data_IF_277292128073
#
_entry.id   IF_277292128073
#
_cell.length_a   1.000
_cell.length_b   1.000
_cell.length_c   1.000
_cell.angle_alpha   90.00
_cell.angle_beta   90.00
_cell.angle_gamma   90.00
#
_symmetry.space_group_name_H-M   'P 1'
#
loop_
_entity.id
_entity.type
_entity.pdbx_description
1 polymer ?
#
# COMPACT_ATOMS: atom_id res chain seq x y z
N UNK A 1 -36.22 -4.94 11.98
CA UNK A 1 -34.69 -4.61 12.26
C UNK A 1 -33.97 -3.56 12.22
N UNK A 2 -33.91 -2.94 13.23
CA UNK A 2 -33.92 -1.55 13.92
C UNK A 2 -32.80 -0.78 13.09
N UNK A 3 -32.74 0.13 12.74
CA UNK A 3 -32.17 2.06 12.64
C UNK A 3 -30.56 1.87 13.08
N UNK A 4 -30.71 1.80 14.27
CA UNK A 4 -29.66 1.63 15.51
C UNK A 4 -28.10 0.73 15.19
N UNK A 5 -28.64 -0.44 14.55
CA UNK A 5 -27.49 -1.76 14.13
C UNK A 5 -26.91 -0.64 12.48
N UNK A 6 -27.47 -0.36 11.96
CA UNK A 6 -26.90 0.64 10.80
C UNK A 6 -26.06 1.42 10.92
N UNK A 7 -26.74 2.43 12.20
CA UNK A 7 -25.85 3.35 12.49
C UNK A 7 -24.40 3.07 13.69
N UNK A 8 -24.24 1.98 13.84
CA UNK A 8 -23.31 1.63 14.86
C UNK A 8 -22.40 0.62 13.78
N UNK A 9 -22.83 0.11 12.59
CA UNK A 9 -21.97 0.24 11.73
C UNK A 9 -21.33 0.49 10.82
N UNK A 10 -21.69 1.97 10.93
CA UNK A 10 -21.27 3.11 9.61
C UNK A 10 -20.12 3.65 10.60
N UNK A 11 -21.04 3.99 11.72
CA UNK A 11 -19.40 4.77 12.97
C UNK A 11 -18.60 3.60 13.20
N UNK A 12 -18.64 2.02 13.12
CA UNK A 12 -17.24 1.55 13.31
C UNK A 12 -16.93 1.77 11.62
N UNK A 13 -17.25 1.49 10.57
CA UNK A 13 -16.42 1.83 9.47
C UNK A 13 -15.62 2.66 9.11
N UNK A 14 -16.35 3.69 9.86
CA UNK A 14 -15.46 5.69 9.99
C UNK A 14 -14.32 5.36 10.88
N UNK A 15 -14.68 4.42 12.05
CA UNK A 15 -13.43 4.50 12.77
C UNK A 15 -12.38 3.92 12.32
N UNK A 16 -13.07 2.87 11.70
CA UNK A 16 -11.63 1.51 11.08
C UNK A 16 -11.02 2.25 10.03
N UNK A 17 -11.57 3.56 9.41
CA UNK A 17 -11.04 4.34 8.24
C UNK A 17 -10.00 5.35 8.97
N UNK A 18 -10.41 6.05 9.85
CA UNK A 18 -9.66 6.71 10.70
C UNK A 18 -8.73 6.28 11.52
N UNK A 19 -8.26 4.56 11.86
CA UNK A 19 -7.31 4.39 12.38
C UNK A 19 -6.44 3.90 11.56
N UNK A 20 -6.93 3.45 10.23
CA UNK A 20 -6.48 3.02 8.47
C UNK A 20 -5.65 4.63 7.70
N UNK A 21 -6.22 5.04 8.58
CA UNK A 21 -5.37 7.09 8.19
C UNK A 21 -4.85 7.32 8.95
N UNK A 22 -4.39 7.02 10.50
CA UNK A 22 -3.50 7.42 11.61
C UNK A 22 -1.86 6.41 10.72
N UNK A 23 -2.17 5.02 10.36
CA UNK A 23 -1.38 4.09 10.18
C UNK A 23 -0.71 4.49 8.47
N UNK A 24 -1.23 5.33 8.11
CA UNK A 24 -0.95 5.70 6.57
C UNK A 24 0.59 6.46 7.11
N UNK A 25 0.85 7.42 7.47
CA UNK A 25 1.77 8.29 7.32
C UNK A 25 2.89 7.82 7.58
N UNK A 26 3.03 6.49 8.62
CA UNK A 26 4.51 5.70 8.82
C UNK A 26 4.91 4.98 7.65
N UNK A 27 4.00 4.56 6.50
CA UNK A 27 3.65 3.48 5.72
C UNK A 27 4.28 4.11 4.15
N UNK A 28 3.81 5.42 4.40
CA UNK A 28 3.91 6.22 3.13
C UNK A 28 5.35 7.37 2.88
N UNK A 29 6.05 7.81 4.65
CA UNK A 29 7.07 8.27 4.66
C UNK A 29 8.64 6.98 3.72
N UNK A 30 8.47 5.23 4.06
CA UNK A 30 8.71 4.85 3.21
C UNK A 30 9.01 4.68 1.78
N UNK A 31 7.99 5.34 1.47
CA UNK A 31 7.80 5.21 -0.24
C UNK A 31 8.57 6.60 -0.43
N UNK A 32 8.27 7.76 0.50
CA UNK A 32 8.90 9.40 -0.08
C UNK A 32 10.60 8.97 0.03
N UNK A 33 11.09 7.95 0.65
CA UNK A 33 12.11 7.67 0.51
C UNK A 33 12.65 6.97 -0.41
N UNK A 34 12.17 6.33 -0.38
CA UNK A 34 12.37 5.30 -2.17
C UNK A 34 11.81 6.81 -3.47
N UNK A 35 10.80 7.72 -3.21
CA UNK A 35 11.28 8.65 -4.32
C UNK A 35 12.66 9.36 -4.27
N UNK A 36 13.43 9.70 -3.63
CA UNK A 36 14.58 9.84 -3.39
C UNK A 36 15.75 9.42 -3.61
N UNK A 37 15.58 8.00 -3.76
CA UNK A 37 16.33 7.03 -4.22
C UNK A 37 16.39 7.10 -5.56
N UNK A 38 15.44 8.06 -6.36
CA UNK A 38 15.11 8.00 -7.95
C UNK A 38 13.84 7.24 -8.53
N UNK A 39 12.78 6.40 -7.51
CA UNK A 39 12.26 5.66 -8.00
C UNK A 39 10.75 6.58 -8.18
N UNK A 40 10.44 6.07 -9.83
CA UNK A 40 8.82 6.68 -9.72
C UNK A 40 7.76 6.08 -8.95
N UNK A 41 7.09 6.69 -8.27
CA UNK A 41 6.31 6.32 -7.19
C UNK A 41 5.17 6.82 -7.54
N UNK A 42 3.73 6.28 -8.08
CA UNK A 42 2.33 7.04 -8.60
C UNK A 42 1.49 6.00 -7.55
N UNK A 43 0.44 6.78 -6.89
CA UNK A 43 -0.34 6.11 -5.98
C UNK A 43 -1.76 5.97 -6.76
N UNK A 44 -2.04 4.80 -6.83
CA UNK A 44 -3.02 4.45 -7.87
C UNK A 44 -4.53 4.79 -7.08
N UNK A 45 -4.56 4.06 -5.64
CA UNK A 45 -5.49 4.57 -4.70
C UNK A 45 -4.67 4.02 -3.21
N UNK A 46 -5.77 4.44 -2.39
CA UNK A 46 -5.06 5.07 -0.64
C UNK A 46 -4.04 4.04 -0.17
N UNK A 47 -3.95 3.10 -0.84
CA UNK A 47 -3.00 1.72 -0.87
C UNK A 47 -2.96 1.06 -1.76
N UNK A 48 -2.67 1.55 -2.92
CA UNK A 48 -1.89 1.03 -3.95
C UNK A 48 -0.97 2.03 -4.67
N UNK A 49 0.25 1.68 -4.56
CA UNK A 49 1.36 2.35 -5.16
C UNK A 49 2.21 1.51 -6.30
N UNK A 50 2.24 1.85 -7.48
CA UNK A 50 3.15 1.51 -8.68
C UNK A 50 4.41 2.09 -8.58
N UNK A 51 5.17 1.12 -8.71
CA UNK A 51 6.62 1.81 -8.62
C UNK A 51 7.34 1.33 -9.70
N UNK A 52 8.10 2.60 -10.69
CA UNK A 52 8.66 2.40 -12.00
C UNK A 52 7.74 1.62 -12.80
N UNK A 53 6.52 2.23 -12.65
CA UNK A 53 5.09 1.59 -13.96
C UNK A 53 5.30 0.04 -13.91
N UNK A 54 5.95 -0.09 -13.04
CA UNK A 54 6.36 -2.29 -13.10
C UNK A 54 6.27 -3.06 -12.13
N UNK A 55 6.12 -2.69 -10.81
CA UNK A 55 5.67 -2.93 -9.87
C UNK A 55 4.83 -2.78 -8.97
N UNK A 56 3.41 -3.14 -8.75
CA UNK A 56 2.27 -3.18 -8.11
C UNK A 56 2.51 -3.48 -6.54
N UNK A 57 2.45 -2.20 -5.57
CA UNK A 57 2.75 -2.82 -3.95
C UNK A 57 1.30 -2.53 -3.20
N UNK A 58 0.76 -3.34 -2.54
CA UNK A 58 -0.42 -2.98 -1.72
C UNK A 58 0.62 -3.18 0.27
N UNK A 59 0.97 -2.08 0.27
CA UNK A 59 1.10 -2.11 1.39
C UNK A 59 0.90 -2.54 2.95
N UNK A 60 -0.41 -2.22 3.17
CA UNK A 60 -1.01 -2.93 4.06
C UNK A 60 -1.06 -4.27 4.33
N UNK A 61 -1.38 -4.91 2.91
CA UNK A 61 -1.49 -6.24 2.60
C UNK A 61 -0.18 -7.09 2.45
N UNK A 62 0.70 -6.46 2.64
CA UNK A 62 1.93 -7.05 2.43
C UNK A 62 2.34 -7.76 1.25
N UNK A 63 1.42 -6.76 0.11
CA UNK A 63 1.15 -7.81 -1.27
C UNK A 63 1.91 -6.97 -2.45
N UNK A 64 2.50 -7.74 -3.41
CA UNK A 64 2.92 -6.91 -4.48
C UNK A 64 2.48 -7.98 -6.10
N UNK A 65 2.47 -7.41 -7.09
CA UNK A 65 2.31 -7.96 -8.56
C UNK A 65 3.12 -6.97 -9.67
N UNK A 66 4.30 -8.02 -9.50
CA UNK A 66 5.07 -7.34 -11.35
C UNK A 66 4.80 -7.69 -12.46
N UNK A 67 3.85 -6.72 -12.70
CA UNK A 67 3.37 -6.46 -13.71
C UNK A 67 3.59 -7.14 -15.35
N UNK A 68 5.34 -6.88 -15.53
CA UNK A 68 5.80 -7.90 -16.52
C UNK A 68 6.55 -8.89 -16.61
N UNK A 69 6.39 -9.46 -15.37
CA UNK A 69 5.93 -10.88 -15.28
C UNK A 69 4.85 -11.89 -14.62
N UNK A 70 3.76 -10.57 -14.90
CA UNK A 70 2.52 -11.20 -14.44
C UNK A 70 2.80 -11.70 -12.76
N UNK A 71 3.41 -11.65 -12.10
CA UNK A 71 3.64 -12.56 -10.92
C UNK A 71 3.34 -11.82 -9.37
N UNK A 72 2.70 -12.41 -9.06
CA UNK A 72 1.97 -11.76 -7.57
C UNK A 72 2.94 -12.51 -6.14
N UNK A 73 2.99 -11.43 -5.24
CA UNK A 73 3.85 -12.17 -4.04
C UNK A 73 3.22 -11.49 -2.75
N UNK A 74 3.90 -11.62 -1.78
CA UNK A 74 4.20 -11.23 -0.51
C UNK A 74 5.49 -10.82 -0.11
N UNK A 75 5.53 -9.32 1.06
CA UNK A 75 6.77 -9.23 1.15
C UNK A 75 6.57 -8.29 2.94
N UNK A 76 8.18 -8.81 3.69
CA UNK A 76 7.72 -8.47 4.88
C UNK A 76 8.14 -6.62 5.03
N UNK A 77 9.18 -6.18 4.69
CA UNK A 77 9.27 -4.98 4.14
C UNK A 77 9.32 -3.95 2.79
N UNK A 78 8.03 -3.17 2.69
CA UNK A 78 8.30 -2.37 1.18
C UNK A 78 9.57 -1.45 1.28
N UNK A 79 10.22 -1.25 1.83
CA UNK A 79 11.20 -0.30 1.08
C UNK A 79 12.51 -1.17 0.62
N UNK A 80 12.80 -2.28 1.15
CA UNK A 80 13.86 -3.37 1.05
C UNK A 80 13.34 -4.11 0.23
N UNK A 81 11.90 -4.57 0.28
CA UNK A 81 11.63 -5.39 -1.10
C UNK A 81 11.83 -4.84 -2.22
N UNK A 82 11.44 -3.31 -2.70
CA UNK A 82 11.38 -2.70 -3.75
C UNK A 82 12.68 -1.97 -4.25
N UNK A 83 13.41 -2.12 -3.60
CA UNK A 83 15.40 -2.21 -3.75
C UNK A 83 15.86 -3.23 -4.04
N UNK A 84 15.23 -4.06 -3.56
CA UNK A 84 15.98 -5.73 -3.72
C UNK A 84 15.43 -5.79 -5.18
N UNK A 85 14.00 -5.85 -5.38
CA UNK A 85 13.40 -6.46 -6.82
C UNK A 85 13.77 -5.51 -7.71
N UNK A 86 14.27 -4.49 -7.75
CA UNK A 86 14.76 -3.80 -9.03
C UNK A 86 16.62 -3.78 -9.19
N UNK A 87 17.18 -4.62 -7.95
CA UNK A 87 18.71 -4.51 -7.68
C UNK A 87 18.87 -5.54 -8.91
N UNK A 88 18.16 -6.73 -8.78
CA UNK A 88 18.23 -8.35 -9.01
C UNK A 88 17.33 -8.70 -10.17
N UNK A 89 17.01 -7.46 -11.00
CA UNK A 89 15.92 -8.14 -12.39
C UNK A 89 16.52 -6.83 -12.73
#
# INVERSE_FOLDING_TARGET
>A
MSTETSNVWKKYRSDQQKRRLKRLPLRTQSLLKLCKEGFKIEEKTQYHFRVNNRLDVWPIHNRYHDIKKNRRGGFRNVANFVRNFFANN
#
